data_IF_400957534766
#
_entry.id   IF_400957534766
#
_cell.length_a   1.000
_cell.length_b   1.000
_cell.length_c   1.000
_cell.angle_alpha   90.00
_cell.angle_beta   90.00
_cell.angle_gamma   90.00
#
_symmetry.space_group_name_H-M   'P 1'
#
loop_
_entity.id
_entity.type
_entity.pdbx_description
1 polymer ?
#
# COMPACT_ATOMS: atom_id res chain seq x y z
N UNK A 1 -41.52 8.73 14.30
CA UNK A 1 -40.93 8.36 12.75
C UNK A 1 -40.28 10.18 12.79
N UNK A 2 -38.95 9.71 12.90
CA UNK A 2 -37.76 10.96 13.30
C UNK A 2 -37.35 10.57 11.62
N UNK A 3 -37.55 11.93 10.89
CA UNK A 3 -36.87 12.30 9.35
C UNK A 3 -34.94 12.36 9.33
N UNK A 4 -34.23 12.03 9.43
CA UNK A 4 -32.53 12.14 9.36
C UNK A 4 -32.18 13.02 8.12
N UNK A 5 -32.03 14.33 9.06
CA UNK A 5 -31.55 15.25 8.14
C UNK A 5 -30.11 14.78 7.55
N UNK A 6 -29.53 14.81 6.26
CA UNK A 6 -27.90 14.47 5.77
C UNK A 6 -27.82 15.38 5.65
N UNK A 7 -26.88 16.10 6.74
CA UNK A 7 -26.00 17.61 6.50
C UNK A 7 -25.03 17.07 5.37
N UNK A 8 -25.23 18.46 4.68
CA UNK A 8 -24.32 18.38 3.41
C UNK A 8 -22.99 19.10 3.92
N UNK A 9 -21.77 18.07 4.07
CA UNK A 9 -20.51 18.73 4.19
C UNK A 9 -20.17 19.73 3.04
N UNK A 10 -20.00 20.96 3.55
CA UNK A 10 -19.04 21.59 3.04
C UNK A 10 -17.70 21.45 3.23
N UNK A 11 -17.05 21.10 2.33
CA UNK A 11 -15.90 21.00 2.04
C UNK A 11 -15.18 21.99 1.06
N UNK A 12 -15.49 23.36 2.36
CA UNK A 12 -14.86 24.49 2.01
C UNK A 12 -13.10 24.07 2.21
N UNK A 13 -12.24 23.47 1.46
CA UNK A 13 -10.84 23.87 0.93
C UNK A 13 -10.43 25.04 1.38
N UNK A 14 -10.15 25.59 2.43
CA UNK A 14 -9.92 26.40 2.51
C UNK A 14 -7.67 26.69 2.12
N UNK A 15 -7.93 27.15 1.18
CA UNK A 15 -6.83 27.33 -0.14
C UNK A 15 -5.98 28.56 1.22
N UNK A 16 -5.28 28.14 2.55
CA UNK A 16 -4.51 28.81 2.96
C UNK A 16 -2.77 29.39 2.37
N UNK A 17 -2.52 30.35 1.79
CA UNK A 17 -1.62 31.16 1.43
C UNK A 17 -0.27 30.34 1.75
N UNK A 18 -0.10 30.50 0.43
CA UNK A 18 1.60 30.81 -0.21
C UNK A 18 2.01 31.44 -0.85
N UNK A 19 3.00 32.11 -0.75
CA UNK A 19 3.32 33.75 -2.41
C UNK A 19 3.50 33.68 -2.78
N UNK A 20 2.85 34.84 -3.62
CA UNK A 20 3.24 35.10 -5.47
C UNK A 20 4.88 35.04 -5.62
N UNK A 21 5.60 34.55 -4.94
CA UNK A 21 6.83 34.58 -5.28
C UNK A 21 6.61 33.45 -7.11
N UNK A 22 7.35 34.16 -8.05
CA UNK A 22 7.23 34.41 -9.52
C UNK A 22 7.91 32.07 -9.67
N UNK A 23 6.83 31.60 -10.11
CA UNK A 23 6.74 30.11 -10.25
C UNK A 23 7.98 29.55 -11.12
N UNK A 24 9.06 29.93 -10.90
CA UNK A 24 9.94 29.18 -11.09
C UNK A 24 10.33 28.00 -11.43
N UNK A 25 9.60 27.60 -12.52
CA UNK A 25 9.78 26.13 -12.71
C UNK A 25 10.85 24.92 -11.76
N UNK A 26 10.11 24.66 -11.11
CA UNK A 26 10.98 23.09 -9.94
C UNK A 26 11.33 22.07 -11.12
N UNK A 27 12.36 21.10 -11.05
CA UNK A 27 12.71 20.19 -11.17
C UNK A 27 12.99 19.25 -10.37
N UNK A 28 12.49 17.89 -10.07
CA UNK A 28 12.53 16.77 -8.94
C UNK A 28 13.61 15.48 -9.99
N UNK A 29 14.56 15.48 -9.45
CA UNK A 29 15.12 14.14 -9.57
C UNK A 29 14.84 12.97 -8.84
N UNK A 30 14.54 12.08 -9.62
CA UNK A 30 14.00 10.33 -9.04
C UNK A 30 14.88 9.61 -9.58
N UNK A 31 15.12 8.80 -8.75
CA UNK A 31 16.03 7.50 -8.65
C UNK A 31 14.83 6.17 -8.54
N UNK A 32 15.26 5.55 -9.76
CA UNK A 32 14.25 4.07 -9.86
C UNK A 32 12.92 4.54 -9.35
N UNK A 33 11.83 5.48 -9.33
CA UNK A 33 10.61 5.88 -9.17
C UNK A 33 10.65 5.47 -7.34
N UNK A 34 11.98 5.55 -6.72
CA UNK A 34 11.64 5.19 -5.13
C UNK A 34 12.21 6.71 -4.47
N UNK A 35 12.99 7.38 -4.50
CA UNK A 35 13.41 8.58 -3.66
C UNK A 35 13.93 9.59 -4.60
N UNK A 36 13.26 11.03 -4.05
CA UNK A 36 13.42 12.72 -4.73
C UNK A 36 14.97 12.57 -3.99
N UNK A 37 16.05 12.53 -4.93
CA UNK A 37 17.62 12.95 -5.16
C UNK A 37 18.13 14.24 -5.01
N UNK A 38 17.07 15.15 -5.99
CA UNK A 38 17.52 16.44 -5.78
C UNK A 38 16.07 17.52 -6.38
N UNK A 39 16.11 18.22 -6.24
CA UNK A 39 15.43 19.67 -6.47
C UNK A 39 15.97 20.78 -6.20
N UNK A 40 15.61 21.39 -7.81
CA UNK A 40 16.10 22.65 -7.42
C UNK A 40 15.15 23.64 -9.01
N UNK A 41 15.90 24.51 -9.39
CA UNK A 41 15.12 25.51 -10.52
C UNK A 41 15.85 24.96 -11.76
N UNK A 42 14.86 24.75 -13.13
CA UNK A 42 15.06 24.22 -14.16
C UNK A 42 16.27 24.42 -14.59
N UNK A 43 17.21 25.71 -14.94
CA UNK A 43 18.01 26.12 -15.55
C UNK A 43 19.70 25.13 -15.30
N UNK A 44 19.49 24.61 -14.42
CA UNK A 44 20.55 23.16 -14.37
C UNK A 44 20.09 22.08 -14.36
N UNK A 45 18.96 21.01 -14.94
CA UNK A 45 18.57 19.92 -14.52
C UNK A 45 18.94 18.92 -15.51
N UNK A 46 19.19 19.45 -16.35
CA UNK A 46 19.74 18.53 -18.04
C UNK A 46 21.18 18.51 -17.86
N UNK A 47 22.16 19.46 -17.13
CA UNK A 47 23.62 19.16 -16.67
C UNK A 47 23.85 18.23 -15.15
N UNK A 48 22.48 18.31 -14.38
CA UNK A 48 22.64 16.92 -13.41
C UNK A 48 22.22 16.16 -13.60
N UNK A 49 21.17 15.88 -14.71
CA UNK A 49 20.90 14.69 -15.70
C UNK A 49 22.16 13.88 -15.96
N UNK A 50 23.10 14.80 -16.74
CA UNK A 50 24.02 14.00 -17.15
C UNK A 50 25.37 13.74 -16.48
N UNK A 51 25.36 14.53 -15.29
CA UNK A 51 26.29 14.34 -14.14
C UNK A 51 25.84 12.94 -13.43
N UNK A 52 24.44 12.56 -13.22
CA UNK A 52 24.23 11.17 -12.28
C UNK A 52 24.36 10.11 -13.54
N UNK A 53 23.80 9.93 -14.91
CA UNK A 53 23.75 9.27 -15.97
C UNK A 53 25.59 8.89 -15.67
N UNK A 54 26.75 9.47 -15.42
CA UNK A 54 28.06 9.61 -15.84
C UNK A 54 28.42 8.69 -14.66
N UNK A 55 27.46 8.14 -13.42
CA UNK A 55 27.66 7.94 -12.16
C UNK A 55 26.44 6.19 -12.08
N UNK A 56 26.22 6.06 -13.59
CA UNK A 56 25.71 4.80 -13.74
C UNK A 56 24.34 4.81 -12.89
N UNK A 57 23.71 5.89 -12.71
CA UNK A 57 22.53 6.16 -11.62
C UNK A 57 21.17 6.12 -12.91
N UNK A 58 20.87 5.41 -12.76
CA UNK A 58 19.20 5.38 -13.45
C UNK A 58 18.39 6.47 -12.66
N UNK A 59 18.16 7.77 -13.60
CA UNK A 59 17.63 8.93 -13.25
C UNK A 59 16.60 9.78 -13.89
N UNK A 60 15.48 9.85 -13.60
CA UNK A 60 14.39 10.88 -14.37
C UNK A 60 14.14 12.15 -13.97
N UNK A 61 13.86 13.09 -14.19
CA UNK A 61 13.94 14.21 -14.39
C UNK A 61 12.21 14.57 -14.60
N UNK A 62 11.70 15.16 -13.30
CA UNK A 62 10.05 15.33 -13.29
C UNK A 62 9.60 16.95 -13.28
N UNK A 63 8.49 17.17 -13.66
CA UNK A 63 8.19 18.72 -13.37
C UNK A 63 7.68 18.94 -12.17
N UNK A 64 7.31 19.72 -11.49
CA UNK A 64 6.21 20.02 -10.75
C UNK A 64 5.16 19.62 -10.57
N UNK A 65 4.54 19.44 -11.89
CA UNK A 65 2.56 18.62 -12.26
C UNK A 65 3.37 17.12 -12.01
N UNK A 66 4.07 16.92 -12.59
CA UNK A 66 4.56 14.90 -12.80
C UNK A 66 5.07 14.82 -11.66
N UNK A 67 5.67 15.29 -10.88
CA UNK A 67 6.22 14.59 -9.47
C UNK A 67 5.27 14.65 -8.79
N UNK A 68 3.97 15.86 -8.75
CA UNK A 68 2.78 15.34 -7.63
C UNK A 68 2.10 14.32 -8.07
N UNK A 69 2.20 14.35 -9.56
CA UNK A 69 1.27 12.82 -10.45
C UNK A 69 1.61 11.89 -9.90
N UNK A 70 3.08 11.58 -9.88
CA UNK A 70 4.05 10.56 -9.17
C UNK A 70 3.95 9.84 -8.38
N UNK A 71 3.92 10.87 -7.18
CA UNK A 71 4.14 10.90 -6.17
C UNK A 71 2.23 10.57 -5.70
N UNK A 72 1.43 11.22 -5.83
CA UNK A 72 -0.24 9.99 -5.84
C UNK A 72 -0.23 8.99 -6.61
N UNK A 73 0.88 8.41 -7.49
CA UNK A 73 0.92 7.08 -7.87
C UNK A 73 1.41 6.09 -6.82
N UNK A 74 2.76 7.32 -6.65
CA UNK A 74 3.17 5.94 -5.50
C UNK A 74 2.62 5.46 -4.17
N UNK A 75 1.60 6.84 -3.67
CA UNK A 75 0.66 6.30 -2.77
C UNK A 75 -0.24 5.45 -3.15
N UNK A 76 -1.05 5.51 -4.28
CA UNK A 76 -2.10 4.54 -4.62
C UNK A 76 -1.62 3.03 -4.14
N UNK A 77 -0.39 2.82 -5.05
CA UNK A 77 0.27 1.55 -5.38
C UNK A 77 0.65 1.10 -3.20
N UNK A 78 1.28 1.64 -2.75
CA UNK A 78 1.70 1.75 -1.43
C UNK A 78 -0.21 0.94 -0.75
N UNK A 79 -0.80 1.47 -1.23
CA UNK A 79 -2.22 1.65 -0.58
C UNK A 79 -2.83 0.34 -1.44
N UNK A 80 -2.56 -0.02 -2.63
CA UNK A 80 -2.54 -1.04 -3.56
C UNK A 80 -2.61 -2.84 -2.32
N UNK A 81 -1.05 -2.42 -2.21
CA UNK A 81 -0.07 -3.04 -1.65
C UNK A 81 -0.59 -4.03 -0.41
N UNK A 82 -1.15 -2.65 0.38
CA UNK A 82 -1.36 -2.40 1.86
C UNK A 82 -2.77 -3.78 1.95
N UNK A 83 -3.79 -3.39 0.79
CA UNK A 83 -4.87 -3.61 0.52
C UNK A 83 -5.07 -5.07 0.35
N UNK A 84 -4.12 -5.65 -1.13
CA UNK A 84 -4.20 -7.16 -0.90
C UNK A 84 -3.20 -8.26 0.24
N UNK A 85 -2.52 -7.29 0.78
CA UNK A 85 -1.78 -7.93 2.10
C UNK A 85 -2.78 -8.32 3.45
N UNK A 86 -4.13 -7.65 3.18
CA UNK A 86 -4.81 -6.96 4.22
C UNK A 86 -6.22 -8.06 3.74
N UNK A 87 -6.50 -8.19 2.76
CA UNK A 87 -7.20 -9.32 1.68
C UNK A 87 -6.89 -10.48 2.21
N UNK A 88 -5.53 -10.49 1.70
CA UNK A 88 -4.83 -12.56 2.29
C UNK A 88 -5.13 -12.62 3.24
N UNK A 89 -4.63 -11.74 4.17
CA UNK A 89 -5.29 -11.88 5.90
C UNK A 89 -6.32 -12.37 6.30
N UNK A 90 -7.51 -11.82 5.99
CA UNK A 90 -8.65 -11.92 5.57
C UNK A 90 -9.03 -13.23 5.27
N UNK A 91 -8.49 -13.68 4.17
CA UNK A 91 -9.04 -14.88 3.43
C UNK A 91 -8.09 -16.22 4.29
N UNK A 92 -7.28 -16.04 4.85
CA UNK A 92 -6.57 -16.97 5.58
C UNK A 92 -7.41 -17.27 7.38
N UNK A 93 -7.86 -16.10 7.75
CA UNK A 93 -8.53 -16.05 9.04
C UNK A 93 -9.92 -16.98 8.62
N UNK A 94 -10.36 -16.57 7.37
CA UNK A 94 -11.79 -17.11 7.17
C UNK A 94 -11.46 -18.88 6.71
N UNK A 95 -10.71 -19.10 5.96
CA UNK A 95 -10.18 -20.27 5.81
C UNK A 95 -10.03 -21.29 7.29
N UNK A 96 -8.85 -20.83 8.13
CA UNK A 96 -9.31 -21.22 9.51
C UNK A 96 -10.15 -21.32 10.40
N UNK A 97 -11.10 -20.00 10.38
CA UNK A 97 -12.72 -20.42 10.93
C UNK A 97 -13.15 -21.77 10.11
N UNK A 98 -13.28 -21.57 9.14
CA UNK A 98 -14.34 -22.74 8.02
C UNK A 98 -13.44 -24.42 8.95
N UNK A 99 -12.12 -24.48 8.85
CA UNK A 99 -11.33 -25.41 9.27
C UNK A 99 -11.66 -25.77 10.79
N UNK A 100 -12.05 -24.45 11.88
CA UNK A 100 -11.88 -25.50 13.03
C UNK A 100 -13.39 -25.28 13.46
N UNK A 101 -14.43 -24.78 12.37
CA UNK A 101 -16.13 -25.33 12.66
C UNK A 101 -16.15 -26.78 12.07
N UNK A 102 -15.16 -26.98 11.02
CA UNK A 102 -15.47 -28.43 10.55
C UNK A 102 -15.14 -29.45 11.32
N UNK A 103 -13.69 -28.94 11.93
CA UNK A 103 -13.33 -30.02 13.54
C UNK A 103 -14.24 -29.66 14.38
N UNK A 104 -14.47 -28.39 14.60
CA UNK A 104 -15.96 -28.88 15.63
C UNK A 104 -17.35 -30.17 15.17
N UNK A 105 -18.02 -29.61 13.99
CA UNK A 105 -18.19 -30.63 13.52
C UNK A 105 -18.04 -32.13 13.32
N UNK A 106 -16.76 -32.59 12.76
CA UNK A 106 -16.00 -34.20 13.19
C UNK A 106 -15.79 -34.34 14.45
N UNK A 107 -15.75 -33.60 15.51
CA UNK A 107 -15.96 -34.14 16.95
C UNK A 107 -17.09 -33.82 17.59
N UNK A 108 -18.13 -33.77 16.74
CA UNK A 108 -19.57 -34.30 17.33
C UNK A 108 -20.04 -35.31 16.92
N UNK A 109 -19.35 -35.65 16.13
CA UNK A 109 -19.47 -37.00 15.51
C UNK A 109 -18.43 -38.43 16.69
N UNK A 110 -19.01 -39.21 17.16
CA UNK A 110 -17.87 -40.13 18.11
C UNK A 110 -17.07 -40.76 17.35
N UNK A 111 -17.33 -40.98 15.79
CA UNK A 111 -16.48 -42.13 14.79
C UNK A 111 -15.75 -41.76 14.80
N UNK A 112 -15.69 -40.14 13.92
CA UNK A 112 -14.62 -39.19 13.71
C UNK A 112 -14.03 -38.95 14.76
N UNK A 113 -14.59 -38.36 15.65
CA UNK A 113 -13.69 -38.16 17.29
C UNK A 113 -12.67 -39.47 17.29
N UNK A 114 -12.92 -40.59 17.44
CA UNK A 114 -11.88 -41.41 17.38
C UNK A 114 -10.83 -41.77 16.78
N UNK A 115 -11.37 -41.49 15.33
CA UNK A 115 -10.06 -41.57 14.51
C UNK A 115 -9.29 -40.16 14.63
N UNK A 116 -9.96 -39.12 14.43
CA UNK A 116 -8.62 -37.59 14.95
C UNK A 116 -8.37 -38.00 15.91
N UNK A 117 -8.27 -38.53 17.17
CA UNK A 117 -7.47 -38.79 18.53
C UNK A 117 -6.44 -39.95 18.07
N UNK A 118 -7.14 -41.08 17.41
CA UNK A 118 -6.01 -41.89 17.19
C UNK A 118 -4.85 -41.35 16.22
N UNK A 119 -5.09 -40.37 15.50
CA UNK A 119 -3.86 -40.22 13.98
C UNK A 119 -3.15 -39.22 14.98
N UNK A 120 -3.76 -38.35 16.15
CA UNK A 120 -3.27 -37.26 16.73
C UNK A 120 -2.04 -38.36 17.43
N UNK A 121 -2.32 -39.26 18.19
CA UNK A 121 -1.26 -40.02 19.09
C UNK A 121 -0.48 -40.74 17.94
N UNK A 122 -0.65 -41.77 17.03
CA UNK A 122 0.02 -41.86 15.67
C UNK A 122 1.39 -40.89 15.51
N UNK A 123 0.90 -39.58 15.24
CA UNK A 123 1.79 -38.52 15.04
C UNK A 123 2.72 -38.50 16.08
N UNK A 124 2.07 -38.40 17.75
CA UNK A 124 2.99 -37.96 18.74
C UNK A 124 4.02 -39.57 18.95
N UNK A 125 3.48 -40.30 18.45
CA UNK A 125 4.28 -41.89 18.57
C UNK A 125 5.32 -42.33 17.23
N UNK A 126 5.03 -41.93 15.96
CA UNK A 126 6.01 -41.64 15.20
C UNK A 126 7.19 -40.97 15.43
N UNK A 127 8.47 -41.42 16.07
CA UNK A 127 9.66 -41.43 15.98
C UNK A 127 10.11 -41.82 14.58
#
# INVERSE_FOLDING_TARGET
>A
MAKKKRRKRNRECQDNGSSSTSKRRRFYLIQDDTDVLFSGTKRGAEDLKEQYLRLDMNVQVYDDVEHTSWKRRCIRKKQDEEYEEAKARDAEKQAEKERLEQLRRDFSDPQKRREIIAKSYELLFRK
#
